data_IF_501112328087
#
_entry.id   IF_501112328087
#
_cell.length_a   1.000
_cell.length_b   1.000
_cell.length_c   1.000
_cell.angle_alpha   90.00
_cell.angle_beta   90.00
_cell.angle_gamma   90.00
#
_symmetry.space_group_name_H-M   'P 1'
#
loop_
_entity.id
_entity.type
_entity.pdbx_description
1 polymer ?
#
# COMPACT_ATOMS: atom_id res chain seq x y z
N UNK A 1 14.34 11.85 -13.26
CA UNK A 1 13.24 10.93 -13.05
C UNK A 1 12.26 11.06 -11.73
N UNK A 2 11.19 11.33 -11.79
CA UNK A 2 10.03 12.03 -10.73
C UNK A 2 9.74 10.90 -10.99
N UNK A 3 9.44 9.71 -10.09
CA UNK A 3 8.66 8.76 -9.87
C UNK A 3 7.02 9.09 -9.42
N UNK A 4 6.16 8.82 -10.46
CA UNK A 4 4.73 8.57 -9.87
C UNK A 4 4.55 8.05 -8.87
N UNK A 5 3.80 9.44 -7.92
CA UNK A 5 3.31 8.65 -6.68
C UNK A 5 2.75 7.30 -7.18
N UNK A 6 3.01 6.27 -6.46
CA UNK A 6 2.12 4.95 -5.75
C UNK A 6 1.20 5.25 -6.04
N UNK A 7 -0.39 5.14 -6.23
CA UNK A 7 -1.53 5.28 -6.40
C UNK A 7 -2.08 4.66 -4.75
N UNK A 8 -2.53 5.47 -4.08
CA UNK A 8 -2.84 5.11 -2.79
C UNK A 8 -3.68 3.97 -2.74
N UNK A 9 -3.78 2.92 -1.63
CA UNK A 9 -3.98 1.48 -1.65
C UNK A 9 -5.97 2.08 -1.53
N UNK A 10 -6.73 1.48 -2.36
CA UNK A 10 -8.54 1.56 -2.59
C UNK A 10 -8.85 1.84 -0.86
N UNK A 11 -9.10 2.78 -0.61
CA UNK A 11 -9.39 3.05 1.11
C UNK A 11 -10.75 1.70 1.44
N UNK A 12 -10.17 0.97 2.25
CA UNK A 12 -11.21 0.15 2.36
C UNK A 12 -12.50 1.07 2.79
N UNK A 13 -13.44 0.52 2.04
CA UNK A 13 -14.97 0.82 1.98
C UNK A 13 -15.11 1.72 3.44
N UNK A 14 -14.97 2.95 3.63
CA UNK A 14 -14.87 3.42 5.04
C UNK A 14 -16.66 3.32 5.46
N UNK A 15 -17.56 3.00 4.48
CA UNK A 15 -18.77 3.05 4.82
C UNK A 15 -19.23 1.75 5.41
N UNK A 16 -17.94 0.60 4.79
CA UNK A 16 -17.97 -0.74 5.23
C UNK A 16 -17.63 -1.16 6.75
N UNK A 17 -16.06 -0.11 6.89
CA UNK A 17 -15.63 -0.47 7.31
C UNK A 17 -16.63 0.32 9.05
N UNK A 18 -16.59 1.40 8.95
CA UNK A 18 -17.76 1.99 10.18
C UNK A 18 -18.79 0.87 10.10
N UNK A 19 -19.83 0.24 9.58
CA UNK A 19 -21.01 -0.34 9.70
C UNK A 19 -20.34 -1.69 10.42
N UNK A 20 -18.92 -2.22 10.35
CA UNK A 20 -18.20 -3.34 10.81
C UNK A 20 -18.25 -2.69 12.05
N UNK A 21 -17.21 -1.50 12.51
CA UNK A 21 -17.00 -1.03 13.81
C UNK A 21 -18.42 -0.83 14.74
N UNK A 22 -19.71 -0.34 14.07
CA UNK A 22 -20.79 -0.29 14.74
C UNK A 22 -20.97 -1.45 15.14
N UNK A 23 -21.07 -2.48 14.53
CA UNK A 23 -21.79 -4.09 14.77
C UNK A 23 -20.73 -4.58 15.92
N UNK A 24 -19.30 -4.26 16.00
CA UNK A 24 -18.34 -4.95 16.93
C UNK A 24 -19.01 -4.16 18.46
N UNK A 25 -19.27 -2.74 18.37
CA UNK A 25 -19.98 -2.01 19.62
C UNK A 25 -21.00 -2.36 19.87
N UNK A 26 -22.01 -2.79 18.96
CA UNK A 26 -23.29 -3.55 19.66
C UNK A 26 -22.75 -5.11 19.79
N UNK A 27 -21.96 -5.67 19.92
CA UNK A 27 -22.05 -7.04 20.18
C UNK A 27 -21.17 -6.63 21.57
N UNK A 28 -20.26 -5.84 21.66
CA UNK A 28 -19.49 -5.74 23.00
C UNK A 28 -20.78 -5.02 24.03
N UNK A 29 -21.56 -4.71 23.93
CA UNK A 29 -22.24 -3.65 24.79
C UNK A 29 -23.40 -4.82 25.35
N UNK A 30 -24.14 -5.88 24.30
CA UNK A 30 -24.88 -6.89 24.43
C UNK A 30 -24.24 -7.85 25.40
N UNK A 31 -22.72 -8.23 25.11
CA UNK A 31 -22.04 -9.12 25.84
C UNK A 31 -21.21 -8.33 27.31
N UNK A 32 -21.73 -6.93 27.10
CA UNK A 32 -21.26 -6.67 28.51
C UNK A 32 -22.36 -6.35 29.38
N UNK A 33 -23.11 -5.81 28.91
CA UNK A 33 -24.23 -6.13 29.95
C UNK A 33 -25.07 -7.75 30.38
N UNK A 34 -25.07 -8.42 29.24
CA UNK A 34 -25.02 -10.21 30.02
C UNK A 34 -23.84 -9.87 31.24
N UNK A 35 -22.92 -10.23 30.89
CA UNK A 35 -21.89 -9.89 32.03
C UNK A 35 -22.37 -9.64 33.14
N UNK A 36 -22.31 -8.17 33.33
CA UNK A 36 -22.74 -7.43 34.36
C UNK A 36 -24.36 -7.63 34.68
N UNK A 37 -25.36 -8.41 34.59
CA UNK A 37 -26.60 -9.14 34.97
C UNK A 37 -26.15 -10.05 35.94
N UNK A 38 -25.11 -11.06 34.97
CA UNK A 38 -25.21 -12.58 35.16
C UNK A 38 -24.52 -12.52 37.06
N UNK A 39 -23.25 -11.35 37.06
CA UNK A 39 -22.12 -11.10 38.22
C UNK A 39 -22.76 -10.01 38.62
N UNK A 40 -24.10 -9.58 38.77
CA UNK A 40 -24.56 -8.26 39.54
C UNK A 40 -24.52 -9.10 41.35
N UNK A 41 -23.99 -8.44 42.33
CA UNK A 41 -23.85 -8.92 43.76
C UNK A 41 -25.60 -8.67 44.26
N UNK A 42 -25.90 -9.75 44.64
CA UNK A 42 -27.00 -9.39 45.32
C UNK A 42 -27.25 -7.98 46.20
N UNK A 43 -28.62 -7.38 46.15
CA UNK A 43 -28.00 -5.87 47.36
C UNK A 43 -29.67 -6.30 47.78
N UNK A 44 -29.13 -5.92 49.69
CA UNK A 44 -30.17 -6.16 50.48
C UNK A 44 -30.67 -4.62 50.25
N UNK A 45 -32.11 -4.84 50.21
CA UNK A 45 -32.97 -3.36 50.08
C UNK A 45 -33.85 -3.00 51.54
N UNK A 46 -32.98 -4.35 52.53
CA UNK A 46 -33.78 -3.44 54.11
C UNK A 46 -32.42 -4.23 54.76
N UNK A 47 -30.97 -3.64 54.53
CA UNK A 47 -29.95 -3.85 55.18
C UNK A 47 -29.64 -5.35 56.40
N UNK A 48 -30.71 -6.53 55.59
CA UNK A 48 -30.29 -7.53 56.04
C UNK A 48 -28.87 -8.29 55.22
N UNK A 49 -28.10 -9.47 55.72
CA UNK A 49 -27.17 -9.70 55.86
C UNK A 49 -27.20 -10.55 54.66
N UNK A 50 -26.69 -10.61 53.32
CA UNK A 50 -26.65 -11.58 52.05
C UNK A 50 -25.41 -12.11 52.42
N UNK A 51 -25.46 -13.53 51.79
CA UNK A 51 -24.62 -14.68 51.79
C UNK A 51 -23.89 -13.78 50.47
N UNK A 52 -21.94 -13.61 50.90
CA UNK A 52 -21.73 -12.50 50.18
C UNK A 52 -20.90 -13.88 49.21
N UNK A 53 -21.55 -13.57 47.17
CA UNK A 53 -20.86 -14.98 45.97
C UNK A 53 -19.15 -14.55 46.63
N UNK A 54 -18.51 -15.88 46.07
CA UNK A 54 -17.15 -15.77 46.39
C UNK A 54 -16.34 -14.88 45.63
N UNK A 55 -15.65 -14.04 46.48
CA UNK A 55 -14.57 -12.54 46.46
C UNK A 55 -13.86 -12.93 45.36
N UNK A 56 -14.05 -13.71 43.99
CA UNK A 56 -12.97 -14.16 42.80
C UNK A 56 -13.15 -13.11 42.33
N UNK A 57 -14.50 -12.18 41.53
CA UNK A 57 -15.13 -11.50 40.80
C UNK A 57 -15.03 -9.86 40.96
N UNK A 58 -14.24 -9.29 40.49
CA UNK A 58 -13.76 -7.60 41.12
C UNK A 58 -15.10 -7.09 39.74
N UNK A 59 -16.11 -7.12 40.00
CA UNK A 59 -17.03 -6.49 39.35
C UNK A 59 -16.46 -4.43 38.79
N UNK A 60 -16.46 -4.31 39.92
CA UNK A 60 -15.85 -2.75 39.63
C UNK A 60 -14.33 -2.37 38.63
N UNK A 61 -13.41 -3.54 38.92
CA UNK A 61 -12.31 -3.78 37.87
C UNK A 61 -12.85 -3.74 36.89
N UNK A 62 -13.52 -4.94 36.14
CA UNK A 62 -14.26 -5.40 35.00
C UNK A 62 -15.38 -4.38 34.41
N UNK A 63 -15.96 -3.59 35.31
CA UNK A 63 -16.65 -2.66 34.46
C UNK A 63 -15.88 -1.49 33.92
N UNK A 64 -14.58 -1.00 34.45
CA UNK A 64 -14.14 0.18 34.12
C UNK A 64 -13.73 -0.76 33.07
N UNK A 65 -12.49 -2.07 32.68
CA UNK A 65 -12.27 -2.44 31.31
C UNK A 65 -13.04 -2.51 30.85
N UNK A 66 -14.52 -2.82 30.94
CA UNK A 66 -15.68 -2.66 29.83
C UNK A 66 -15.92 -1.32 29.31
N UNK A 67 -15.61 -0.29 30.28
CA UNK A 67 -15.88 0.87 29.65
C UNK A 67 -15.00 1.78 28.16
N UNK A 68 -13.79 1.66 29.48
CA UNK A 68 -12.56 1.73 28.39
C UNK A 68 -12.23 1.16 27.30
N UNK A 69 -12.91 -0.15 27.11
CA UNK A 69 -12.82 -1.07 25.64
C UNK A 69 -14.28 -0.28 24.36
N UNK A 70 -14.80 0.03 25.31
CA UNK A 70 -16.34 0.61 24.67
C UNK A 70 -15.32 2.49 24.48
N UNK A 71 -15.65 3.13 25.18
CA UNK A 71 -14.54 4.47 24.59
C UNK A 71 -13.69 4.10 23.68
N UNK A 72 -12.91 3.47 23.63
CA UNK A 72 -11.64 3.12 22.46
C UNK A 72 -12.28 2.82 21.10
N UNK A 73 -13.30 1.59 21.05
CA UNK A 73 -14.50 1.03 19.93
C UNK A 73 -14.98 2.86 19.57
N UNK A 74 -15.66 3.43 20.20
CA UNK A 74 -16.64 4.75 20.13
C UNK A 74 -15.53 5.68 19.35
N UNK A 75 -13.95 5.94 19.73
CA UNK A 75 -12.97 6.73 19.31
C UNK A 75 -12.50 6.36 17.86
N UNK A 76 -12.73 4.85 17.88
CA UNK A 76 -12.48 4.68 16.45
C UNK A 76 -13.29 5.01 15.46
N UNK A 77 -14.66 4.50 15.42
CA UNK A 77 -15.53 4.82 15.01
C UNK A 77 -15.92 6.44 14.75
N UNK A 78 -15.71 7.48 15.66
CA UNK A 78 -15.32 8.66 15.25
C UNK A 78 -14.36 9.39 14.37
N UNK A 79 -12.99 8.50 14.59
CA UNK A 79 -12.41 8.67 13.26
C UNK A 79 -13.10 8.27 12.36
N UNK A 80 -13.47 6.95 12.13
CA UNK A 80 -14.09 6.84 10.76
C UNK A 80 -15.03 7.56 10.25
N UNK A 81 -15.78 8.30 11.27
CA UNK A 81 -16.69 9.72 10.55
C UNK A 81 -16.06 10.46 10.58
N UNK A 82 -15.03 10.92 10.52
CA UNK A 82 -14.14 12.16 10.75
C UNK A 82 -13.51 12.11 9.21
N UNK A 83 -13.35 10.98 8.39
CA UNK A 83 -12.82 10.23 7.09
C UNK A 83 -13.89 10.12 6.20
N UNK A 84 -14.86 10.10 6.85
CA UNK A 84 -15.80 10.49 5.26
C UNK A 84 -15.71 11.54 4.91
N UNK A 85 -16.10 11.36 3.28
CA UNK A 85 -15.67 12.91 2.36
C UNK A 85 -17.22 13.32 2.54
N UNK A 86 -17.30 14.60 2.36
CA UNK A 86 -18.02 15.78 2.65
C UNK A 86 -19.22 15.41 1.69
N UNK A 87 -20.11 14.91 1.55
CA UNK A 87 -21.38 14.89 0.71
C UNK A 87 -22.04 16.42 0.64
N UNK A 88 -21.14 17.21 0.06
CA UNK A 88 -22.17 18.38 -0.39
C UNK A 88 -22.36 18.77 -1.09
N UNK A 89 -21.97 18.24 -2.87
CA UNK A 89 -22.18 18.36 -3.57
C UNK A 89 -23.58 17.18 -4.38
N UNK A 90 -24.58 18.04 -4.67
CA UNK A 90 -25.80 17.65 -5.06
C UNK A 90 -25.19 16.31 -5.95
N UNK A 91 -26.24 15.24 -5.91
CA UNK A 91 -25.75 13.97 -7.19
C UNK A 91 -25.75 14.36 -8.85
N UNK A 92 -26.46 15.42 -9.05
CA UNK A 92 -25.75 16.50 -10.14
C UNK A 92 -24.78 16.88 -10.61
N UNK A 93 -24.16 17.14 -9.66
CA UNK A 93 -22.52 17.90 -9.53
C UNK A 93 -21.27 16.55 -9.44
N UNK A 94 -21.77 16.22 -8.53
CA UNK A 94 -20.89 14.45 -8.18
C UNK A 94 -21.00 14.02 -10.15
N UNK A 95 -22.00 14.09 -10.32
CA UNK A 95 -22.25 13.49 -11.66
C UNK A 95 -21.34 14.05 -12.91
N UNK A 96 -21.57 16.01 -12.71
CA UNK A 96 -20.92 17.11 -13.09
C UNK A 96 -18.97 16.53 -13.43
N UNK A 97 -19.14 16.55 -11.97
CA UNK A 97 -17.62 16.10 -11.92
C UNK A 97 -16.72 14.66 -12.08
N UNK A 98 -17.84 14.18 -12.17
CA UNK A 98 -17.26 12.73 -13.08
C UNK A 98 -17.53 12.52 -14.26
N UNK A 99 -17.76 13.56 -15.13
CA UNK A 99 -17.99 13.70 -16.24
C UNK A 99 -16.59 14.75 -17.03
N UNK A 100 -16.45 15.20 -15.88
CA UNK A 100 -15.02 16.29 -16.20
C UNK A 100 -13.86 15.25 -16.12
N UNK A 101 -13.90 14.69 -15.01
CA UNK A 101 -12.57 13.53 -14.94
C UNK A 101 -12.32 12.63 -15.52
N UNK A 102 -13.60 11.72 -16.47
CA UNK A 102 -13.82 11.37 -17.66
C UNK A 102 -13.15 11.87 -18.66
N UNK A 103 -13.43 13.32 -18.92
CA UNK A 103 -12.38 13.46 -20.32
C UNK A 103 -11.11 14.13 -19.27
N UNK A 104 -10.72 14.26 -18.66
CA UNK A 104 -9.42 14.56 -17.92
C UNK A 104 -8.88 13.63 -18.49
N UNK A 105 -9.19 12.65 -17.87
CA UNK A 105 -8.20 10.98 -17.92
C UNK A 105 -8.23 10.40 -19.49
N UNK A 106 -9.31 10.69 -20.46
CA UNK A 106 -9.14 10.64 -21.78
C UNK A 106 -7.82 11.20 -22.46
N UNK A 107 -7.84 12.46 -22.61
CA UNK A 107 -7.10 13.72 -22.96
C UNK A 107 -5.53 13.42 -22.29
N UNK A 108 -5.82 13.05 -20.95
CA UNK A 108 -3.89 12.51 -20.36
C UNK A 108 -3.54 11.40 -21.42
N UNK A 109 -4.51 10.24 -21.07
CA UNK A 109 -4.26 8.91 -22.04
C UNK A 109 -3.92 9.58 -23.34
N UNK A 110 -4.44 10.05 -24.20
CA UNK A 110 -4.13 10.73 -25.53
C UNK A 110 -2.87 11.37 -25.35
N UNK A 111 -2.27 12.03 -24.49
CA UNK A 111 -0.97 12.70 -24.36
C UNK A 111 -0.13 11.44 -24.15
N UNK A 112 -0.25 10.72 -23.41
CA UNK A 112 0.54 9.30 -22.90
C UNK A 112 0.64 8.70 -23.96
N UNK A 113 -0.09 8.38 -24.54
CA UNK A 113 0.29 7.94 -26.42
C UNK A 113 0.54 8.39 -27.20
N UNK A 114 0.79 9.47 -27.71
CA UNK A 114 1.98 10.45 -28.35
C UNK A 114 3.24 10.18 -27.47
N UNK A 115 3.33 10.52 -26.29
CA UNK A 115 4.70 10.03 -25.78
C UNK A 115 5.85 9.26 -26.00
N UNK A 116 4.73 8.19 -25.80
CA UNK A 116 4.78 6.99 -25.94
C UNK A 116 5.38 6.41 -27.48
N UNK A 117 4.83 6.80 -28.29
CA UNK A 117 5.04 6.57 -29.63
C UNK A 117 6.17 7.40 -30.42
N UNK A 118 6.78 8.48 -30.00
CA UNK A 118 7.66 9.39 -29.92
C UNK A 118 8.75 8.74 -29.25
N UNK A 119 8.73 8.11 -27.82
CA UNK A 119 9.80 7.73 -27.73
C UNK A 119 10.03 6.55 -28.49
N UNK A 120 9.37 5.73 -28.23
CA UNK A 120 9.39 4.33 -29.21
C UNK A 120 9.90 4.53 -30.45
N UNK A 121 9.99 5.47 -31.68
CA UNK A 121 10.42 6.02 -32.95
C UNK A 121 11.68 6.08 -32.62
N UNK A 122 11.96 7.19 -31.33
CA UNK A 122 13.37 7.40 -31.02
C UNK A 122 14.24 6.23 -30.90
N UNK A 123 13.40 5.29 -30.20
CA UNK A 123 14.07 4.14 -29.90
C UNK A 123 14.73 2.96 -30.62
N UNK A 124 13.67 2.81 -31.77
CA UNK A 124 13.69 2.43 -32.93
C UNK A 124 14.66 3.23 -34.05
N UNK A 125 15.12 4.49 -33.84
CA UNK A 125 16.29 5.29 -34.59
C UNK A 125 17.63 5.05 -33.62
N UNK A 126 17.62 4.79 -32.35
CA UNK A 126 18.88 4.33 -31.53
C UNK A 126 19.04 3.11 -31.83
N UNK A 127 18.17 2.02 -31.95
CA UNK A 127 18.62 0.69 -32.19
C UNK A 127 19.30 0.35 -33.77
N UNK A 128 18.56 1.27 -34.77
CA UNK A 128 19.35 1.26 -36.07
C UNK A 128 20.57 1.74 -35.75
N UNK A 129 20.85 2.61 -35.09
CA UNK A 129 21.78 3.19 -35.09
C UNK A 129 23.09 2.28 -34.72
N UNK A 130 22.82 1.77 -33.50
CA UNK A 130 23.81 0.73 -32.40
C UNK A 130 23.79 -0.68 -33.80
N UNK A 131 22.96 -0.97 -34.50
CA UNK A 131 23.02 -2.27 -35.33
C UNK A 131 23.94 -1.47 -36.24
N UNK A 132 23.85 -0.42 -37.17
CA UNK A 132 25.31 -0.18 -37.80
C UNK A 132 26.29 0.18 -37.40
N UNK A 133 26.45 0.83 -35.83
CA UNK A 133 28.29 0.70 -35.70
C UNK A 133 28.48 -0.68 -35.00
N UNK A 134 27.54 -1.70 -34.81
CA UNK A 134 27.67 -3.34 -34.49
C UNK A 134 28.22 -3.91 -35.61
N UNK A 135 27.60 -3.83 -36.85
CA UNK A 135 28.20 -4.18 -38.09
C UNK A 135 29.37 -4.05 -38.53
N UNK A 136 29.94 -2.50 -38.27
CA UNK A 136 30.68 -1.84 -38.38
C UNK A 136 31.97 -2.19 -38.21
N UNK A 137 31.73 -2.21 -36.31
CA UNK A 137 33.16 -2.95 -35.40
C UNK A 137 33.58 -4.15 -35.72
N UNK A 138 32.19 -5.40 -35.75
CA UNK A 138 32.41 -7.02 -36.85
C UNK A 138 33.41 -6.72 -38.02
N UNK A 139 33.14 -5.78 -38.79
CA UNK A 139 33.38 -5.45 -40.39
C UNK A 139 34.83 -5.27 -40.04
N UNK A 140 35.36 -4.39 -39.17
CA UNK A 140 36.88 -3.95 -38.67
C UNK A 140 37.63 -5.09 -37.81
N UNK A 141 36.64 -5.84 -37.08
CA UNK A 141 37.33 -6.83 -36.29
C UNK A 141 38.32 -7.42 -36.59
N UNK A 142 38.54 -8.10 -38.36
CA UNK A 142 39.46 -9.06 -38.57
C UNK A 142 40.19 -8.07 -39.16
N UNK A 143 40.34 -7.11 -39.90
CA UNK A 143 41.37 -5.92 -39.81
C UNK A 143 42.23 -5.26 -38.92
N UNK A 144 41.89 -5.23 -38.13
CA UNK A 144 42.22 -4.69 -36.88
C UNK A 144 43.48 -5.28 -35.89
N UNK A 145 42.75 -6.54 -35.77
CA UNK A 145 43.25 -7.99 -35.15
C UNK A 145 44.49 -8.41 -36.30
N UNK A 146 44.33 -8.17 -37.03
CA UNK A 146 45.53 -8.31 -38.52
C UNK A 146 46.55 -7.12 -38.67
N UNK A 147 46.40 -6.08 -38.15
CA UNK A 147 47.57 -5.05 -37.80
C UNK A 147 47.94 -4.55 -36.88
N UNK A 148 47.55 -5.85 -35.96
CA UNK A 148 48.48 -5.63 -34.61
C UNK A 148 48.77 -7.07 -34.11
N UNK A 149 49.00 -7.88 -35.79
CA UNK A 149 49.73 -9.17 -35.75
C UNK A 149 50.53 -9.26 -36.66
N UNK A 150 51.40 -8.80 -36.24
CA UNK A 150 53.04 -9.46 -37.20
C UNK A 150 53.68 -8.43 -37.74
N UNK A 151 55.00 -9.12 -37.62
CA UNK A 151 56.26 -10.04 -37.10
C UNK A 151 57.40 -9.20 -37.01
N UNK A 152 57.50 -9.27 -35.56
CA UNK A 152 59.45 -8.79 -35.43
C UNK A 152 59.49 -10.16 -33.97
N UNK A 153 60.44 -11.03 -33.59
CA UNK A 153 60.89 -11.89 -32.73
C UNK A 153 61.64 -12.86 -33.28
N UNK A 154 62.43 -13.51 -34.00
CA UNK A 154 62.88 -15.07 -34.23
C UNK A 154 64.54 -14.56 -33.74
N UNK A 155 64.81 -14.79 -32.73
CA UNK A 155 66.52 -15.27 -32.65
C UNK A 155 67.04 -14.95 -31.04
N UNK A 156 66.75 -15.42 -30.17
CA UNK A 156 67.98 -15.68 -29.30
C UNK A 156 67.14 -16.41 -28.24
N UNK A 157 67.47 -17.59 -28.00
CA UNK A 157 68.74 -18.78 -27.67
C UNK A 157 68.81 -18.33 -26.16
N UNK A 158 68.58 -19.53 -25.66
CA UNK A 158 69.89 -19.62 -24.13
C UNK A 158 69.21 -20.08 -22.92
N UNK A 159 69.02 -21.10 -22.30
CA UNK A 159 69.14 -21.69 -21.08
C UNK A 159 68.42 -21.49 -19.54
N UNK A 160 67.34 -22.79 -19.96
CA UNK A 160 67.40 -23.90 -19.00
C UNK A 160 67.91 -23.52 -17.31
N UNK A 161 66.88 -24.32 -16.51
CA UNK A 161 66.07 -23.87 -15.13
C UNK A 161 66.96 -24.13 -13.93
N UNK A 162 66.25 -23.93 -12.73
CA UNK A 162 66.44 -23.87 -11.47
C UNK A 162 65.51 -23.76 -10.64
N UNK A 163 64.51 -24.37 -9.89
CA UNK A 163 64.18 -24.38 -8.49
C UNK A 163 63.55 -23.43 -8.23
#
# INVERSE_FOLDING_TARGET
MSALPAAPPPPVDLVTALQEQLARINAMLFNYLGALQRDAPAQSVKGEALVSAPKTYDVQAQTELMASDLMAGLKDAERLIQQLPETSDGEAEEVAQAVVLLQQNAEASQELRRELAAASAKLGLLQDAHGVLAEAALCQGPAAAAAAGGPAGRAAAGQQPGS
#
